data_IF_046374816367
#
_entry.id   IF_046374816367
#
_cell.length_a   1.000
_cell.length_b   1.000
_cell.length_c   1.000
_cell.angle_alpha   90.00
_cell.angle_beta   90.00
_cell.angle_gamma   90.00
#
_symmetry.space_group_name_H-M   'P 1'
#
loop_
_entity.id
_entity.type
_entity.pdbx_description
1 polymer ?
#
# COMPACT_ATOMS: atom_id res chain seq x y z
N UNK A 1 7.44 6.99 13.41
CA UNK A 1 6.58 5.83 12.96
C UNK A 1 7.87 5.37 11.92
N UNK A 2 8.48 4.05 11.74
CA UNK A 2 9.64 3.79 11.01
C UNK A 2 9.30 3.48 9.92
N UNK A 3 9.98 3.58 8.73
CA UNK A 3 10.08 3.42 7.27
C UNK A 3 8.95 1.68 7.40
N UNK A 4 9.99 1.01 8.10
CA UNK A 4 9.51 -0.36 8.04
C UNK A 4 8.24 -0.97 8.74
N UNK A 5 7.61 0.00 9.69
CA UNK A 5 6.22 0.03 10.02
C UNK A 5 5.33 0.54 9.16
N UNK A 6 6.12 1.39 8.51
CA UNK A 6 4.96 2.16 7.46
C UNK A 6 4.42 1.19 6.23
N UNK A 7 5.78 0.81 5.68
CA UNK A 7 5.31 -0.45 4.63
C UNK A 7 4.50 -1.63 5.07
N UNK A 8 5.07 -1.69 6.19
CA UNK A 8 4.44 -3.23 6.90
C UNK A 8 2.78 -2.92 7.02
N UNK A 9 2.08 -1.47 7.42
CA UNK A 9 1.04 -1.12 7.36
C UNK A 9 0.57 -1.10 6.39
N UNK A 10 0.91 -0.64 4.88
CA UNK A 10 0.17 -0.32 4.10
C UNK A 10 -0.21 -1.92 2.97
N UNK A 11 1.10 -3.04 3.46
CA UNK A 11 1.06 -4.56 3.28
C UNK A 11 0.01 -5.17 4.09
N UNK A 12 -0.08 -4.80 5.26
CA UNK A 12 -1.72 -5.21 5.53
C UNK A 12 -2.98 -4.71 5.13
N UNK A 13 -2.74 -3.54 4.88
CA UNK A 13 -4.36 -2.95 4.13
C UNK A 13 -4.30 -3.67 3.12
N UNK A 14 -3.51 -3.70 1.97
CA UNK A 14 -3.92 -4.28 0.70
C UNK A 14 -3.95 -6.07 0.87
N UNK A 15 -3.07 -6.91 1.84
CA UNK A 15 -3.46 -8.26 2.01
C UNK A 15 -5.36 -8.06 2.26
N UNK A 16 -5.80 -7.29 3.33
CA UNK A 16 -6.93 -7.62 4.37
C UNK A 16 -8.42 -7.01 2.92
N UNK A 17 -7.68 -5.90 1.84
CA UNK A 17 -8.80 -5.15 1.44
C UNK A 17 -9.09 -5.85 -0.10
N UNK A 18 -7.56 -6.27 -0.73
CA UNK A 18 -7.43 -7.28 -1.88
C UNK A 18 -6.77 -8.16 -2.01
N UNK A 19 -6.07 -8.95 -0.62
CA UNK A 19 -5.65 -10.07 -1.22
C UNK A 19 -4.03 -9.67 -1.77
N UNK A 20 -3.53 -8.77 -2.00
CA UNK A 20 -2.19 -8.17 -2.36
C UNK A 20 -1.25 -8.53 -1.72
N UNK A 21 -0.09 -8.37 -1.43
CA UNK A 21 1.18 -8.22 -0.36
C UNK A 21 1.92 -6.43 -1.85
N UNK A 22 2.37 -6.01 -0.86
CA UNK A 22 3.26 -5.28 -1.82
C UNK A 22 3.73 -5.41 -2.96
N UNK A 23 4.92 -6.65 -2.78
CA UNK A 23 5.66 -7.22 -3.62
C UNK A 23 4.75 -8.04 -4.75
N UNK A 24 3.51 -8.20 -4.63
CA UNK A 24 2.60 -8.79 -5.36
C UNK A 24 2.22 -7.67 -6.02
N UNK A 25 1.39 -6.57 -5.57
CA UNK A 25 1.36 -5.16 -6.32
C UNK A 25 2.11 -4.75 -6.87
N UNK A 26 3.44 -5.08 -6.84
CA UNK A 26 4.33 -4.32 -7.95
C UNK A 26 4.54 -3.21 -7.38
N UNK A 27 4.57 -2.64 -6.19
CA UNK A 27 4.72 -1.70 -5.54
C UNK A 27 6.48 -1.83 -4.94
N UNK A 28 7.52 -0.86 -6.06
CA UNK A 28 9.02 -0.46 -5.74
C UNK A 28 8.86 -0.24 -4.59
N UNK A 29 10.08 -0.29 -4.09
CA UNK A 29 10.84 -0.17 -2.48
C UNK A 29 10.84 1.42 -2.65
N UNK A 30 11.33 2.01 -3.54
CA UNK A 30 11.24 3.80 -3.96
C UNK A 30 10.23 4.25 -3.94
N UNK A 31 9.21 3.49 -4.41
CA UNK A 31 7.65 4.59 -4.12
C UNK A 31 6.82 4.26 -2.76
N UNK A 32 7.38 3.40 -1.94
CA UNK A 32 7.58 3.25 -0.78
C UNK A 32 8.26 4.39 0.21
N UNK A 33 9.32 4.73 -0.31
CA UNK A 33 9.87 4.85 0.75
C UNK A 33 9.63 7.16 0.09
N UNK A 34 9.11 7.43 -0.96
CA UNK A 34 8.64 8.38 -1.37
C UNK A 34 7.31 8.47 -0.67
N UNK A 35 6.60 8.37 -0.70
CA UNK A 35 5.69 8.21 0.12
C UNK A 35 5.16 8.45 1.47
N UNK A 36 6.01 7.49 2.22
CA UNK A 36 6.51 7.67 3.76
C UNK A 36 7.43 8.88 3.62
N UNK A 37 8.48 9.07 3.17
CA UNK A 37 9.11 10.48 3.17
C UNK A 37 7.86 11.70 3.01
N UNK A 38 6.96 11.86 2.06
CA UNK A 38 5.70 12.62 1.87
C UNK A 38 4.81 12.89 3.24
N UNK A 39 5.11 11.85 4.48
CA UNK A 39 4.61 11.75 5.12
C UNK A 39 2.90 11.46 5.06
N UNK A 40 2.99 10.72 3.92
CA UNK A 40 1.65 10.19 3.47
C UNK A 40 0.74 9.41 4.69
N UNK A 41 -0.49 9.07 4.82
CA UNK A 41 -1.33 8.00 5.54
C UNK A 41 -1.36 7.06 4.76
N UNK A 42 -0.68 6.07 5.22
CA UNK A 42 -0.81 4.81 4.61
C UNK A 42 -1.76 3.88 4.07
N UNK A 43 -3.06 4.24 4.70
CA UNK A 43 -4.49 3.80 4.02
C UNK A 43 -4.93 5.07 3.18
N UNK A 44 -4.38 6.46 2.70
CA UNK A 44 -5.15 7.02 1.85
C UNK A 44 -3.90 6.57 0.70
N UNK A 45 -2.61 6.37 0.78
CA UNK A 45 -1.56 5.90 -0.25
C UNK A 45 -2.36 4.43 -1.06
N UNK A 46 -2.72 3.59 0.02
CA UNK A 46 -3.50 2.37 -0.48
C UNK A 46 -5.19 2.61 -1.50
N UNK A 47 -5.84 3.24 -0.66
CA UNK A 47 -6.75 3.74 -1.84
C UNK A 47 -6.19 4.44 -3.00
N UNK A 48 -5.32 5.31 -2.69
CA UNK A 48 -4.96 5.94 -3.97
C UNK A 48 -4.11 5.17 -5.06
N UNK A 49 -3.77 3.81 -4.79
CA UNK A 49 -2.99 3.01 -5.21
C UNK A 49 -3.92 1.94 -6.10
N UNK A 50 -4.61 1.35 -4.89
CA UNK A 50 -6.03 0.80 -5.60
C UNK A 50 -6.65 1.50 -6.45
N UNK A 51 -7.39 2.64 -6.39
CA UNK A 51 -8.05 3.22 -7.38
C UNK A 51 -7.25 3.74 -8.79
N UNK A 52 -6.14 4.52 -9.13
CA UNK A 52 -4.82 4.23 -10.05
C UNK A 52 -4.93 3.16 -10.90
N UNK A 53 -4.73 1.94 -9.89
CA UNK A 53 -4.52 0.79 -10.82
C UNK A 53 -5.88 0.21 -11.06
N UNK A 54 -7.06 0.14 -10.62
CA UNK A 54 -8.23 -0.53 -10.71
C UNK A 54 -8.32 -1.23 -10.00
N UNK A 55 -7.67 -1.54 -8.67
CA UNK A 55 -7.46 -3.03 -8.17
C UNK A 55 -9.18 -3.33 -7.71
N UNK A 56 -9.42 -4.31 -8.22
CA UNK A 56 -10.28 -5.28 -7.63
C UNK A 56 -10.66 -5.35 -6.44
N UNK A 57 -11.46 -4.77 -5.15
CA UNK A 57 -11.70 -5.06 -3.76
C UNK A 57 -11.97 -6.44 -3.97
N UNK A 58 -11.46 -7.25 -3.02
CA UNK A 58 -11.86 -8.69 -2.50
C UNK A 58 -12.95 -8.65 -1.76
N UNK A 59 -14.07 -9.03 -2.44
CA UNK A 59 -15.77 -9.04 -1.44
C UNK A 59 -15.62 -10.62 -1.40
N UNK A 60 -15.96 -11.14 0.00
CA UNK A 60 -16.01 -12.47 0.72
C UNK A 60 -17.01 -13.59 0.46
#
# INVERSE_FOLDING_TARGET
MDRAQWVQTVDRLLLRDWRLSVADAGIGEDQLACAWRNEEDPAAFVACFAEKYDLIRFEP
#
